data_IF_169254717364
#
_entry.id   IF_169254717364
#
_cell.length_a   1.000
_cell.length_b   1.000
_cell.length_c   1.000
_cell.angle_alpha   90.00
_cell.angle_beta   90.00
_cell.angle_gamma   90.00
#
_symmetry.space_group_name_H-M   'P 1'
#
loop_
_entity.id
_entity.type
_entity.pdbx_description
1 polymer ?
#
# COMPACT_ATOMS: atom_id res chain seq x y z
N UNK A 1 -21.71 17.49 -3.31
CA UNK A 1 -20.79 18.65 -3.71
C UNK A 1 -19.73 18.25 -3.57
N UNK A 2 -19.10 17.14 -2.83
CA UNK A 2 -17.68 16.70 -2.93
C UNK A 2 -17.12 16.12 -4.17
N UNK A 3 -17.54 15.79 -5.11
CA UNK A 3 -17.47 14.92 -6.73
C UNK A 3 -16.48 15.89 -7.01
N UNK A 4 -16.54 17.17 -7.11
CA UNK A 4 -15.55 18.23 -8.15
C UNK A 4 -14.34 19.01 -7.52
N UNK A 5 -13.97 18.37 -6.49
CA UNK A 5 -12.69 18.81 -5.46
C UNK A 5 -11.65 18.04 -6.19
N UNK A 6 -11.40 16.76 -6.51
CA UNK A 6 -10.85 15.93 -6.73
C UNK A 6 -10.43 15.96 -8.14
N UNK A 7 -11.15 16.61 -9.19
CA UNK A 7 -10.15 16.60 -10.32
C UNK A 7 -9.77 17.93 -10.78
N UNK A 8 -9.98 18.98 -9.60
CA UNK A 8 -9.05 19.82 -9.84
C UNK A 8 -7.45 19.69 -9.25
N UNK A 9 -7.57 18.90 -7.67
CA UNK A 9 -6.27 18.77 -7.03
C UNK A 9 -5.15 17.87 -7.63
N UNK A 10 -6.04 17.03 -8.49
CA UNK A 10 -5.51 15.80 -9.34
C UNK A 10 -4.56 16.62 -10.62
N UNK A 11 -5.33 17.36 -11.48
CA UNK A 11 -4.86 18.43 -12.19
C UNK A 11 -3.28 19.68 -11.61
N UNK A 12 -3.40 19.71 -10.89
CA UNK A 12 -2.65 20.77 -9.68
C UNK A 12 -1.36 19.83 -9.32
N UNK A 13 -1.46 18.79 -8.92
CA UNK A 13 -0.71 17.89 -8.55
C UNK A 13 0.58 17.11 -9.49
N UNK A 14 -0.11 16.79 -10.78
CA UNK A 14 0.77 16.39 -12.10
C UNK A 14 1.62 17.37 -12.26
N UNK A 15 1.59 18.67 -12.15
CA UNK A 15 2.05 19.68 -12.41
C UNK A 15 3.67 20.26 -11.91
N UNK A 16 3.53 19.64 -10.69
CA UNK A 16 4.59 19.85 -9.40
C UNK A 16 5.57 19.18 -9.82
N UNK A 17 7.35 19.63 -9.15
CA UNK A 17 7.92 18.57 -9.17
C UNK A 17 7.59 17.58 -8.35
N UNK A 18 8.33 15.77 -8.41
CA UNK A 18 8.00 14.79 -7.73
C UNK A 18 8.45 15.08 -6.40
N UNK A 19 9.85 15.87 -6.07
CA UNK A 19 9.63 16.00 -4.34
C UNK A 19 8.56 16.97 -3.39
N UNK A 20 7.91 18.10 -4.17
CA UNK A 20 6.63 18.64 -3.76
C UNK A 20 5.38 17.91 -3.89
N UNK A 21 5.23 16.99 -4.55
CA UNK A 21 4.12 16.30 -4.90
C UNK A 21 4.31 15.30 -3.50
N UNK A 22 5.12 14.50 -3.55
CA UNK A 22 5.48 13.73 -2.35
C UNK A 22 5.13 14.34 -1.32
N UNK A 23 5.80 15.33 -0.63
CA UNK A 23 5.77 15.88 0.51
C UNK A 23 4.16 16.57 0.63
N UNK A 24 3.44 17.06 -0.16
CA UNK A 24 2.04 17.11 0.02
C UNK A 24 0.78 16.02 0.08
N UNK A 25 1.47 14.93 -0.66
CA UNK A 25 0.92 13.63 -0.46
C UNK A 25 0.99 13.04 0.83
N UNK A 26 2.47 13.21 1.25
CA UNK A 26 2.61 13.07 2.74
C UNK A 26 1.67 13.44 4.32
N UNK A 27 1.76 14.88 3.52
CA UNK A 27 0.89 15.72 4.79
C UNK A 27 -0.42 15.51 4.15
N UNK A 28 -0.95 15.43 3.74
CA UNK A 28 -2.37 14.94 3.34
C UNK A 28 -2.78 13.23 3.74
N UNK A 29 -1.86 12.47 3.92
CA UNK A 29 -2.09 11.20 4.12
C UNK A 29 -1.31 11.39 5.55
N UNK A 30 -1.49 12.21 6.31
CA UNK A 30 -0.37 11.79 7.20
C UNK A 30 -1.31 11.18 8.44
N UNK A 31 -2.61 11.56 8.27
CA UNK A 31 -3.78 11.02 9.45
C UNK A 31 -4.28 9.64 9.25
N UNK A 32 -4.11 9.30 7.53
CA UNK A 32 -4.41 7.50 7.36
C UNK A 32 -3.23 7.31 7.63
N UNK A 33 -1.82 7.36 7.27
CA UNK A 33 -0.76 6.83 7.69
C UNK A 33 -0.92 6.47 9.06
N UNK A 34 -1.41 7.64 9.97
CA UNK A 34 -0.71 7.11 11.35
C UNK A 34 -1.64 6.20 12.03
N UNK A 35 -2.66 5.92 11.55
CA UNK A 35 -3.82 4.89 11.52
C UNK A 35 -3.10 3.39 11.08
N UNK A 36 -2.08 3.38 10.24
CA UNK A 36 -1.57 1.96 9.15
C UNK A 36 -0.24 1.64 10.64
N UNK A 37 -1.17 0.32 11.21
CA UNK A 37 -0.40 -0.61 12.56
C UNK A 37 2.10 -0.07 12.13
N UNK A 38 1.80 -0.76 11.39
CA UNK A 38 2.97 -0.18 10.35
C UNK A 38 3.92 1.02 10.89
N UNK A 39 3.26 2.23 10.74
CA UNK A 39 3.56 3.72 11.38
C UNK A 39 3.54 3.91 12.72
N UNK A 40 2.93 2.69 13.44
CA UNK A 40 2.57 3.12 14.91
C UNK A 40 3.85 2.62 15.65
N UNK A 41 4.20 1.14 15.37
CA UNK A 41 5.32 0.09 15.88
C UNK A 41 6.45 0.73 15.78
N UNK A 42 6.60 1.88 14.75
CA UNK A 42 8.41 2.13 14.19
C UNK A 42 8.90 3.02 15.50
N UNK A 43 10.08 2.88 15.79
CA UNK A 43 10.96 3.89 16.35
C UNK A 43 10.53 5.24 15.18
N UNK A 44 10.62 6.57 16.04
CA UNK A 44 10.74 7.84 15.35
C UNK A 44 11.90 7.98 14.01
N UNK A 45 13.09 7.59 13.75
CA UNK A 45 14.25 7.14 12.85
C UNK A 45 13.38 6.81 11.93
N UNK A 46 13.04 4.95 12.13
CA UNK A 46 12.76 4.13 11.17
C UNK A 46 10.81 5.18 10.73
N UNK A 47 10.28 5.39 11.27
CA UNK A 47 9.51 5.91 10.52
C UNK A 47 9.72 7.24 9.53
N UNK A 48 10.52 7.94 10.08
CA UNK A 48 11.05 9.27 8.78
C UNK A 48 11.86 8.65 7.98
N UNK A 49 12.49 7.84 7.80
CA UNK A 49 13.33 6.86 7.35
C UNK A 49 11.94 6.03 5.76
N UNK A 50 11.27 5.43 6.74
CA UNK A 50 9.99 4.56 5.82
C UNK A 50 9.23 6.16 5.26
N UNK A 51 8.86 7.20 5.68
CA UNK A 51 8.25 8.24 5.24
C UNK A 51 8.88 8.28 3.32
N UNK A 52 10.28 8.54 3.95
CA UNK A 52 11.08 9.48 3.13
C UNK A 52 11.41 8.18 1.90
N UNK A 53 11.32 6.80 1.78
CA UNK A 53 11.78 5.79 0.90
C UNK A 53 10.31 5.18 0.37
N UNK A 54 9.11 6.36 0.51
CA UNK A 54 7.43 6.08 -0.06
C UNK A 54 7.44 6.59 -1.72
N UNK A 55 6.87 5.82 -2.96
CA UNK A 55 6.82 6.75 -3.56
C UNK A 55 4.97 7.24 -3.85
N UNK A 56 4.69 8.22 -4.22
CA UNK A 56 3.38 8.58 -4.59
C UNK A 56 2.94 7.67 -6.18
N UNK A 57 1.90 7.14 -5.69
CA UNK A 57 0.91 6.33 -7.26
C UNK A 57 -0.29 6.95 -7.33
N UNK A 58 -0.97 6.71 -8.46
CA UNK A 58 -2.77 6.73 -8.94
C UNK A 58 -3.36 6.32 -9.19
N UNK A 59 -4.00 5.74 -9.46
CA UNK A 59 -4.81 4.63 -10.56
C UNK A 59 -6.11 5.41 -10.29
N UNK A 60 -6.61 5.21 -11.92
CA UNK A 60 -8.09 5.54 -12.29
C UNK A 60 -8.94 4.23 -12.01
N UNK A 61 -10.23 4.39 -12.04
CA UNK A 61 -11.19 3.59 -11.13
C UNK A 61 -11.03 1.99 -12.45
N UNK A 62 -10.84 1.14 -12.15
CA UNK A 62 -10.97 -0.59 -13.28
C UNK A 62 -9.37 -0.86 -13.72
N UNK A 63 -8.62 0.47 -12.93
CA UNK A 63 -6.84 -0.24 -12.98
C UNK A 63 -6.64 -0.97 -12.03
N UNK A 64 -5.65 -1.99 -12.69
CA UNK A 64 -5.04 -2.56 -12.07
C UNK A 64 -3.47 -1.82 -10.94
N UNK A 65 -3.70 -2.15 -9.61
CA UNK A 65 -2.17 -1.87 -8.84
C UNK A 65 -1.21 -3.12 -8.86
N UNK A 66 -2.02 -3.80 -8.47
CA UNK A 66 -1.03 -5.64 -8.69
C UNK A 66 -1.90 -6.43 -9.84
N UNK A 67 -1.23 -7.36 -10.43
CA UNK A 67 -1.67 -8.47 -10.65
C UNK A 67 -1.28 -9.79 -10.37
N UNK A 68 -2.09 -10.68 -10.36
CA UNK A 68 -1.83 -12.46 -10.01
C UNK A 68 -0.83 -12.79 -11.16
N UNK A 69 0.61 -13.51 -10.16
CA UNK A 69 1.19 -13.78 -11.09
C UNK A 69 2.51 -13.12 -11.27
N UNK A 70 2.40 -11.89 -10.93
CA UNK A 70 3.83 -10.80 -11.08
C UNK A 70 4.58 -11.16 -9.66
N UNK A 71 5.48 -10.31 -9.93
CA UNK A 71 6.76 -11.10 -8.59
C UNK A 71 6.04 -9.56 -7.96
N UNK A 72 6.23 -9.67 -6.36
CA UNK A 72 5.72 -9.33 -5.27
C UNK A 72 7.48 -8.11 -4.81
N UNK A 73 6.84 -7.24 -5.46
CA UNK A 73 7.80 -6.23 -5.77
C UNK A 73 7.91 -4.94 -4.90
N UNK A 74 6.72 -4.95 -4.01
CA UNK A 74 6.40 -3.34 -3.48
C UNK A 74 5.33 -4.14 -2.39
N UNK A 75 5.33 -2.77 -1.97
CA UNK A 75 3.97 -2.51 -0.15
C UNK A 75 3.54 -1.40 -0.69
N UNK A 76 2.49 -1.10 -0.74
CA UNK A 76 1.25 -0.34 -1.32
C UNK A 76 0.50 -0.26 0.06
N UNK A 77 0.42 1.36 0.26
CA UNK A 77 -0.40 2.18 1.37
C UNK A 77 -1.33 2.07 0.96
N UNK A 78 -3.00 2.46 0.58
CA UNK A 78 -3.62 2.70 0.46
C UNK A 78 -4.14 3.93 1.20
N UNK A 79 -4.26 5.40 0.71
CA UNK A 79 -4.23 6.67 1.28
C UNK A 79 -5.19 7.76 0.76
N UNK A 80 -5.97 6.57 -0.48
CA UNK A 80 -7.65 7.62 -1.28
C UNK A 80 -8.24 6.30 -1.78
N UNK A 81 -9.20 6.31 -1.72
CA UNK A 81 -10.09 5.43 -2.64
C UNK A 81 -10.30 4.10 -2.04
N UNK A 82 -10.85 3.41 -2.98
CA UNK A 82 -11.46 1.78 -2.30
C UNK A 82 -11.11 1.01 -3.46
N UNK A 83 -10.02 -0.49 -3.28
CA UNK A 83 -9.84 -0.96 -3.97
C UNK A 83 -10.29 -2.67 -3.80
N UNK A 84 -10.30 -3.77 -4.89
CA UNK A 84 -11.21 -4.93 -4.57
C UNK A 84 -10.16 -5.53 -4.60
N UNK A 85 -9.83 -6.85 -4.14
CA UNK A 85 -9.20 -8.43 -4.47
C UNK A 85 -9.95 -9.12 -5.47
N UNK A 86 -9.30 -9.35 -6.26
CA UNK A 86 -9.93 -10.08 -6.90
C UNK A 86 -8.95 -11.08 -7.54
N UNK A 87 -8.99 -12.61 -7.29
CA UNK A 87 -8.21 -13.94 -7.78
C UNK A 87 -8.90 -15.11 -8.67
N UNK A 88 -7.80 -16.33 -9.60
CA UNK A 88 -8.32 -16.78 -10.21
C UNK A 88 -8.95 -16.26 -11.72
N UNK A 89 -9.08 -17.43 -12.57
CA UNK A 89 -9.45 -17.26 -13.98
C UNK A 89 -11.15 -16.34 -13.96
N UNK A 90 -11.65 -16.39 -12.97
CA UNK A 90 -13.29 -15.81 -12.95
C UNK A 90 -12.77 -14.81 -12.22
N UNK A 91 -11.51 -13.83 -11.89
CA UNK A 91 -11.65 -12.74 -10.82
C UNK A 91 -12.53 -12.70 -9.90
N UNK A 92 -12.37 -14.18 -9.18
CA UNK A 92 -13.65 -13.87 -8.06
C UNK A 92 -12.52 -12.82 -6.62
N UNK A 93 -13.98 -11.93 -6.26
CA UNK A 93 -13.69 -10.67 -5.40
C UNK A 93 -14.00 -11.59 -4.09
N UNK A 94 -12.19 -11.14 -3.39
CA UNK A 94 -12.37 -11.70 -2.26
C UNK A 94 -12.09 -10.52 -0.96
N UNK A 95 -12.73 -9.51 -1.19
CA UNK A 95 -12.74 -8.02 -0.52
C UNK A 95 -12.51 -6.94 -0.73
N UNK A 96 -12.05 -6.04 -0.24
CA UNK A 96 -11.75 -4.59 -0.43
C UNK A 96 -11.16 -4.42 0.57
N UNK A 97 -10.21 -3.30 0.33
CA UNK A 97 -9.26 -2.08 1.26
C UNK A 97 -9.59 -0.91 0.88
N UNK A 98 -9.59 -0.25 2.54
CA UNK A 98 -9.72 1.56 1.85
C UNK A 98 -8.81 1.79 2.82
N UNK A 99 -8.96 2.96 2.74
CA UNK A 99 -7.49 4.25 3.25
C UNK A 99 -7.50 3.73 4.82
N UNK A 100 -6.01 3.43 5.11
CA UNK A 100 -5.39 2.99 6.08
C UNK A 100 -4.48 1.50 5.62
N UNK A 101 -5.26 0.89 4.84
CA UNK A 101 -5.40 -0.64 4.86
C UNK A 101 -3.99 -0.35 3.50
N UNK A 102 -2.94 -1.49 3.77
CA UNK A 102 -1.73 -2.09 3.00
C UNK A 102 -2.51 -3.23 2.79
N UNK A 103 -0.95 -3.86 1.20
CA UNK A 103 -0.95 -5.24 1.01
C UNK A 103 0.51 -5.73 0.19
N UNK A 104 1.03 -6.80 -0.06
CA UNK A 104 2.48 -6.82 -0.60
C UNK A 104 3.70 -6.70 0.30
N UNK A 105 3.26 -7.40 1.42
CA UNK A 105 4.27 -7.45 2.11
C UNK A 105 4.35 -8.51 2.08
N UNK A 106 3.68 -10.11 2.20
CA UNK A 106 3.96 -11.17 2.37
C UNK A 106 4.85 -11.90 0.86
N UNK A 107 4.37 -11.50 -0.03
CA UNK A 107 5.26 -11.89 -1.65
C UNK A 107 6.19 -10.87 -1.93
N UNK A 108 6.74 -9.51 -0.94
CA UNK A 108 8.14 -9.35 -0.84
C UNK A 108 9.13 -10.07 -0.32
N UNK A 109 8.33 -9.91 0.95
CA UNK A 109 9.41 -10.70 1.99
C UNK A 109 9.75 -12.38 1.39
N UNK A 110 8.59 -13.15 1.41
CA UNK A 110 8.99 -14.65 0.78
C UNK A 110 9.93 -14.19 -0.74
N UNK A 111 9.59 -13.65 -0.92
CA UNK A 111 10.06 -13.24 -2.71
C UNK A 111 9.45 -13.81 -3.61
N UNK A 112 7.59 -13.83 -3.35
CA UNK A 112 7.03 -15.06 -4.03
C UNK A 112 6.29 -13.91 -5.31
N UNK A 113 5.48 -15.08 -6.24
CA UNK A 113 4.71 -13.94 -6.97
C UNK A 113 3.04 -13.36 -6.13
N UNK A 114 2.80 -12.70 -6.69
CA UNK A 114 1.45 -12.26 -5.71
C UNK A 114 -0.02 -13.37 -6.66
N UNK A 115 -0.33 -13.67 -5.66
CA UNK A 115 -1.48 -14.80 -5.67
C UNK A 115 -2.62 -14.17 -5.64
N UNK A 116 -3.19 -12.92 -5.75
CA UNK A 116 -4.38 -11.90 -5.95
C UNK A 116 -3.92 -10.76 -7.10
N UNK A 117 -5.13 -10.51 -7.70
CA UNK A 117 -4.80 -8.72 -8.09
C UNK A 117 -5.64 -7.89 -7.20
N UNK A 118 -5.01 -6.57 -7.36
CA UNK A 118 -5.75 -5.32 -6.56
C UNK A 118 -6.31 -4.45 -7.70
N UNK A 119 -7.71 -4.01 -7.88
CA UNK A 119 -7.91 -3.48 -8.85
C UNK A 119 -8.75 -2.08 -8.24
N UNK A 120 -8.52 -1.10 -8.93
CA UNK A 120 -9.41 0.62 -8.54
C UNK A 120 -10.53 0.29 -8.58
N UNK A 121 -11.80 0.32 -7.44
CA UNK A 121 -12.99 0.63 -7.39
C UNK A 121 -13.31 2.01 -8.05
N UNK A 122 -12.59 2.75 -7.37
CA UNK A 122 -12.82 4.37 -7.83
C UNK A 122 -11.69 4.88 -7.89
N UNK A 123 -11.41 6.29 -8.08
CA UNK A 123 -9.91 6.89 -8.15
C UNK A 123 -8.93 7.03 -6.40
N UNK A 124 -8.07 6.00 -6.93
CA UNK A 124 -7.49 6.11 -5.61
C UNK A 124 -5.89 6.68 -5.80
N UNK A 125 -5.30 6.79 -4.64
CA UNK A 125 -4.11 7.59 -4.04
C UNK A 125 -3.53 6.28 -3.42
N UNK A 126 -2.19 6.17 -3.58
CA UNK A 126 -1.43 4.94 -2.80
C UNK A 126 -0.03 5.56 -2.31
N UNK A 127 0.63 5.55 -1.41
CA UNK A 127 2.04 5.08 -1.51
C UNK A 127 2.49 3.90 -1.67
N UNK A 128 3.51 3.75 -2.96
CA UNK A 128 4.45 2.38 -2.97
C UNK A 128 5.96 2.20 -1.82
N UNK A 129 6.10 1.38 -1.23
CA UNK A 129 7.85 1.11 -0.98
C UNK A 129 8.09 0.12 -1.76
N UNK A 130 9.17 0.75 -3.07
CA UNK A 130 9.42 -0.85 -3.71
C UNK A 130 10.74 -1.52 -3.16
N UNK A 131 10.99 -2.06 -3.73
CA UNK A 131 12.17 -3.85 -3.09
C UNK A 131 13.30 -2.97 -3.16
N UNK A 132 14.09 -2.23 -3.89
CA UNK A 132 14.81 -1.57 -3.33
C UNK A 132 15.17 -0.79 -2.14
N UNK A 133 13.84 0.02 -1.72
CA UNK A 133 13.85 0.87 -0.92
C UNK A 133 13.12 -0.42 0.39
N UNK A 134 12.58 -1.29 0.50
CA UNK A 134 12.26 -2.23 1.57
C UNK A 134 14.11 -2.78 1.73
N UNK A 135 15.06 -3.03 1.16
CA UNK A 135 16.11 -3.84 1.33
C UNK A 135 17.03 -2.75 2.20
N UNK A 136 17.11 -1.85 1.41
CA UNK A 136 17.88 -0.73 1.86
C UNK A 136 17.49 -0.60 3.28
N UNK A 137 16.14 -0.23 3.61
CA UNK A 137 15.47 0.06 5.25
C UNK A 137 15.72 -1.35 5.69
N UNK A 138 15.43 -2.88 5.15
CA UNK A 138 16.15 -3.67 6.36
C UNK A 138 17.28 -3.84 6.52
N UNK A 139 18.39 -3.66 5.64
CA UNK A 139 19.70 -3.50 6.08
C UNK A 139 20.22 -2.45 7.24
N UNK A 140 19.81 -1.51 6.54
CA UNK A 140 19.92 -0.05 8.19
C UNK A 140 19.22 -0.33 9.43
N UNK A 141 17.78 -0.16 9.43
CA UNK A 141 16.79 -0.77 10.50
C UNK A 141 16.58 -1.95 10.93
N UNK A 142 17.19 -2.97 11.56
CA UNK A 142 17.16 -4.45 12.02
C UNK A 142 15.56 -4.66 12.13
N UNK A 143 15.37 -3.63 13.30
CA UNK A 143 13.92 -3.64 14.08
C UNK A 143 13.05 -3.52 12.67
N UNK A 144 13.14 -3.19 11.68
CA UNK A 144 12.05 -3.21 10.93
C UNK A 144 11.15 -4.40 10.55
N UNK A 145 12.19 -4.96 9.99
CA UNK A 145 11.56 -6.82 9.99
C UNK A 145 10.65 -7.32 11.13
N UNK A 146 11.50 -6.82 12.32
CA UNK A 146 10.17 -7.39 13.60
C UNK A 146 9.19 -6.43 13.23
N UNK A 147 8.93 -5.15 12.86
CA UNK A 147 7.78 -4.51 13.45
C UNK A 147 6.56 -5.16 12.47
N UNK A 148 7.88 -5.52 11.12
CA UNK A 148 6.68 -6.14 9.83
C UNK A 148 6.09 -7.49 10.57
N UNK A 149 6.59 -8.07 11.00
CA UNK A 149 6.58 -9.84 11.48
C UNK A 149 5.06 -8.95 12.48
N UNK A 150 5.54 -8.29 13.37
CA UNK A 150 4.39 -8.37 14.68
C UNK A 150 3.15 -7.71 13.96
N UNK A 151 3.25 -6.66 13.02
CA UNK A 151 2.03 -6.45 12.43
C UNK A 151 1.16 -7.42 11.53
N UNK A 152 2.03 -7.59 10.41
CA UNK A 152 1.22 -9.29 10.02
C UNK A 152 1.35 -10.29 10.58
N UNK A 153 1.55 -10.47 11.64
CA UNK A 153 0.82 -11.18 12.84
C UNK A 153 -0.40 -10.74 12.97
N UNK A 154 -0.51 -9.90 13.75
CA UNK A 154 -2.10 -9.00 14.09
C UNK A 154 -2.74 -8.88 13.11
N UNK A 155 -2.75 -8.63 11.56
CA UNK A 155 -3.74 -8.72 10.64
C UNK A 155 -3.77 -9.65 10.11
N UNK A 156 -3.08 -10.97 10.59
CA UNK A 156 -3.29 -12.67 9.96
C UNK A 156 -4.47 -13.08 10.94
N UNK A 157 -4.63 -12.74 12.08
CA UNK A 157 -5.80 -13.00 13.08
C UNK A 157 -6.92 -12.28 12.96
N UNK A 158 -6.60 -10.82 12.07
CA UNK A 158 -8.12 -10.12 11.43
C UNK A 158 -8.45 -10.67 10.07
N UNK A 159 -7.72 -11.23 9.07
CA UNK A 159 -7.84 -11.33 7.97
C UNK A 159 -7.88 -13.49 8.17
N UNK A 160 -8.17 -13.75 8.83
CA UNK A 160 -8.15 -15.59 8.78
C UNK A 160 -9.10 -15.98 7.91
N UNK A 161 -10.18 -14.98 7.69
CA UNK A 161 -11.46 -15.80 6.52
C UNK A 161 -10.22 -15.46 5.16
N UNK A 162 -9.76 -14.13 4.57
CA UNK A 162 -9.04 -14.23 3.67
C UNK A 162 -7.84 -15.31 3.19
N UNK A 163 -7.41 -15.52 4.36
CA UNK A 163 -5.96 -16.55 3.98
C UNK A 163 -6.42 -18.13 3.88
N UNK A 164 -7.97 -18.86 4.76
CA UNK A 164 -8.12 -19.68 4.05
C UNK A 164 -9.20 -19.94 2.85
N UNK A 165 -9.05 -18.72 1.95
CA UNK A 165 -9.02 -19.10 0.60
C UNK A 165 -8.01 -19.47 0.09
N UNK A 166 -6.93 -19.03 0.92
CA UNK A 166 -5.26 -19.41 -0.23
C UNK A 166 -4.80 -17.68 -0.98
N UNK A 167 -5.80 -16.56 -1.17
CA UNK A 167 -4.99 -15.62 -1.01
C UNK A 167 -4.32 -14.84 0.00
N UNK A 168 -2.51 -14.90 -0.69
CA UNK A 168 -2.22 -14.21 0.18
C UNK A 168 -1.68 -12.74 -0.53
N UNK A 169 -1.80 -11.49 0.16
CA UNK A 169 -1.42 -10.41 -0.38
C UNK A 169 -0.43 -9.49 -0.25
#
# INVERSE_FOLDING_TARGET
>A
WDRHKGLNEEHLLRDLPDSLRLDIMLHLARDVLEQVPLFRHCSPTLRNALLAALKPDTYAPGNFLVREGEAGRSIVFITRGEVEIVAGPEQTVHGTLEPGDYFGYLSLALKERRSGSVRALDYCEALVLDQDSYEALSEEYPEFMQVLKTVSAERSEQASELLLEGVVL
#
